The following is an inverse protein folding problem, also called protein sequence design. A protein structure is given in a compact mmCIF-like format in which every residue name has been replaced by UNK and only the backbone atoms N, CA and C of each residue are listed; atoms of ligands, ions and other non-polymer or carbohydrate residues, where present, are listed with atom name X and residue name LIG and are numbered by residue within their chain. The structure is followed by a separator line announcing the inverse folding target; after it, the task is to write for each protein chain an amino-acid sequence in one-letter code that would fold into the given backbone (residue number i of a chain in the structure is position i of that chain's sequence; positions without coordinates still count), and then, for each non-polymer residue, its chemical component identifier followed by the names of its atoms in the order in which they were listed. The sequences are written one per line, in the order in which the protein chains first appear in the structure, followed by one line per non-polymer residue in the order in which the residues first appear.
data_IF_076152026478
#
_entry.id   IF_076152026478
#
_cell.length_a   1.000
_cell.length_b   1.000
_cell.length_c   1.000
_cell.angle_alpha   90.00
_cell.angle_beta   90.00
_cell.angle_gamma   90.00
#
_symmetry.space_group_name_H-M   'P 1'
#
loop_
_entity.id
_entity.type
_entity.pdbx_description
1 polymer ?
#
# COMPACT_ATOMS: atom_id res chain seq x y z
N UNK A 1 -75.07 49.15 40.22
CA UNK A 1 -74.48 48.34 40.43
C UNK A 1 -73.89 47.43 39.47
N UNK A 2 -72.70 47.52 39.30
CA UNK A 2 -71.62 46.40 38.69
C UNK A 2 -71.81 45.10 39.08
N UNK A 3 -72.09 43.99 38.47
CA UNK A 3 -71.96 42.47 39.30
C UNK A 3 -70.40 42.51 38.75
N UNK A 4 -69.65 42.18 40.34
CA UNK A 4 -68.10 41.60 40.36
C UNK A 4 -68.36 40.13 39.63
N UNK A 5 -67.97 39.76 38.40
CA UNK A 5 -67.73 38.51 37.78
C UNK A 5 -66.46 37.80 38.94
N UNK A 6 -66.55 37.25 39.93
CA UNK A 6 -66.03 36.41 40.69
C UNK A 6 -64.84 35.25 39.76
N UNK A 7 -63.80 36.13 39.31
CA UNK A 7 -63.19 34.73 38.99
C UNK A 7 -62.55 33.96 39.33
N UNK A 8 -63.10 32.55 39.96
CA UNK A 8 -62.35 31.24 40.75
C UNK A 8 -61.04 31.19 40.22
N UNK A 9 -59.88 31.65 40.69
CA UNK A 9 -59.05 31.12 40.11
C UNK A 9 -58.69 29.64 41.03
N UNK A 10 -58.14 28.83 40.03
CA UNK A 10 -58.20 27.56 39.84
C UNK A 10 -57.03 26.95 40.70
N UNK A 11 -56.29 26.73 41.39
CA UNK A 11 -55.88 26.42 42.36
C UNK A 11 -55.37 25.13 41.33
N UNK A 12 -54.17 25.16 40.79
CA UNK A 12 -53.59 23.96 40.62
C UNK A 12 -53.04 23.46 41.49
N UNK A 13 -52.97 21.82 41.71
CA UNK A 13 -51.83 21.82 42.58
C UNK A 13 -50.55 21.14 42.25
N UNK A 14 -49.90 22.36 43.30
CA UNK A 14 -48.19 21.85 42.99
C UNK A 14 -47.53 20.97 42.59
N UNK A 15 -48.00 19.89 43.42
CA UNK A 15 -47.44 18.28 43.25
C UNK A 15 -48.09 17.71 41.82
N UNK A 16 -49.02 18.50 41.28
CA UNK A 16 -49.35 17.76 39.96
C UNK A 16 -48.44 18.38 38.87
N UNK A 17 -48.41 19.80 38.79
CA UNK A 17 -47.53 20.45 37.99
C UNK A 17 -46.37 19.81 37.90
N UNK A 18 -45.14 19.44 39.59
CA UNK A 18 -44.08 19.13 39.79
C UNK A 18 -43.82 17.36 38.73
N UNK A 19 -44.90 17.03 39.15
CA UNK A 19 -45.43 15.39 38.64
C UNK A 19 -45.39 15.31 37.18
N UNK A 20 -45.58 16.23 36.54
CA UNK A 20 -45.16 16.34 35.16
C UNK A 20 -44.28 16.84 34.67
N UNK A 21 -43.76 17.98 35.39
CA UNK A 21 -42.19 18.69 34.98
C UNK A 21 -41.05 17.73 34.92
N UNK A 22 -41.08 17.38 36.26
CA UNK A 22 -39.88 16.42 36.56
C UNK A 22 -39.67 15.48 35.52
N UNK A 23 -40.23 14.28 35.21
CA UNK A 23 -39.97 13.53 33.73
C UNK A 23 -39.94 13.99 32.58
N UNK A 24 -39.97 15.09 32.13
CA UNK A 24 -39.89 15.60 31.59
C UNK A 24 -38.34 16.41 30.96
N UNK A 25 -37.75 16.93 32.58
CA UNK A 25 -36.72 17.60 32.38
C UNK A 25 -35.89 16.24 32.90
N UNK A 26 -35.65 15.14 33.26
CA UNK A 26 -34.96 14.50 33.66
C UNK A 26 -34.79 13.86 32.09
N UNK A 27 -35.79 13.10 30.95
CA UNK A 27 -35.76 13.20 29.85
C UNK A 27 -35.10 14.02 29.15
N UNK A 28 -34.95 15.11 28.86
CA UNK A 28 -34.01 16.59 28.69
C UNK A 28 -32.66 16.12 29.04
N UNK A 29 -32.19 15.88 29.96
CA UNK A 29 -30.84 15.73 31.07
C UNK A 29 -30.64 14.18 30.69
N UNK A 30 -31.60 12.92 30.59
CA UNK A 30 -30.96 12.35 29.46
C UNK A 30 -30.28 12.47 28.27
N UNK A 31 -30.82 12.71 27.39
CA UNK A 31 -30.88 13.34 26.25
C UNK A 31 -29.38 14.00 25.67
N UNK A 32 -29.12 14.85 26.90
CA UNK A 32 -27.78 15.36 26.98
C UNK A 32 -26.86 14.92 27.14
N UNK A 33 -26.71 14.28 28.42
CA UNK A 33 -25.98 13.54 28.53
C UNK A 33 -25.45 12.00 27.80
N UNK A 34 -26.76 11.36 26.71
CA UNK A 34 -26.59 10.68 25.58
C UNK A 34 -26.11 11.54 24.62
N UNK A 35 -26.04 12.84 24.22
CA UNK A 35 -25.26 13.02 23.51
C UNK A 35 -23.63 13.61 23.17
N UNK A 36 -23.60 13.98 24.82
CA UNK A 36 -22.09 13.80 25.15
C UNK A 36 -21.81 12.51 24.84
N UNK A 37 -22.23 11.35 25.51
CA UNK A 37 -21.61 9.85 25.65
C UNK A 37 -21.77 9.85 23.53
N UNK A 38 -22.49 9.85 23.07
CA UNK A 38 -22.08 9.50 21.30
C UNK A 38 -20.98 10.33 20.67
N UNK A 39 -20.53 11.85 21.30
CA UNK A 39 -19.32 12.29 20.78
C UNK A 39 -18.35 11.30 21.94
N UNK A 40 -18.11 11.75 22.98
CA UNK A 40 -16.80 10.20 23.49
C UNK A 40 -17.13 9.25 22.93
N UNK A 41 -17.92 8.43 22.06
CA UNK A 41 -17.68 7.31 21.63
C UNK A 41 -16.77 7.28 20.17
N UNK A 42 -17.72 8.52 19.66
CA UNK A 42 -16.89 8.85 17.92
C UNK A 42 -15.39 9.51 18.19
N UNK A 43 -15.09 10.26 19.46
CA UNK A 43 -13.97 10.50 19.54
C UNK A 43 -12.68 9.25 19.94
N UNK A 44 -13.24 8.53 20.86
CA UNK A 44 -12.43 7.48 21.30
C UNK A 44 -12.16 6.37 20.06
N UNK A 45 -13.34 6.29 18.86
CA UNK A 45 -13.41 5.49 17.86
C UNK A 45 -12.54 6.12 16.74
N UNK A 46 -12.33 7.18 16.59
CA UNK A 46 -11.80 8.22 15.69
C UNK A 46 -9.87 8.26 16.26
N UNK A 47 -9.83 8.25 17.19
CA UNK A 47 -8.56 8.33 17.78
C UNK A 47 -8.07 6.78 17.57
N UNK A 48 -8.55 6.00 17.85
CA UNK A 48 -8.10 4.34 17.65
C UNK A 48 -8.02 4.06 15.98
N UNK A 49 -8.68 4.42 15.15
CA UNK A 49 -8.47 3.89 13.67
C UNK A 49 -7.16 4.99 13.30
N UNK A 50 -7.29 6.44 13.70
CA UNK A 50 -6.24 7.25 13.21
C UNK A 50 -5.20 6.48 13.80
N UNK A 51 -4.85 6.39 15.18
CA UNK A 51 -3.78 5.62 15.09
C UNK A 51 -3.08 3.88 14.46
N UNK A 52 -4.09 3.91 14.28
CA UNK A 52 -3.91 2.04 13.45
C UNK A 52 -3.88 2.63 12.30
N UNK A 53 -4.76 3.59 11.81
CA UNK A 53 -3.95 3.94 10.28
C UNK A 53 -2.32 4.51 10.05
N UNK A 54 -1.62 5.18 11.04
CA UNK A 54 -0.13 5.16 11.44
C UNK A 54 0.47 4.53 11.40
N UNK A 55 0.58 3.80 12.06
CA UNK A 55 0.75 2.71 12.16
C UNK A 55 1.23 1.62 10.93
N UNK A 56 -0.21 1.25 10.54
CA UNK A 56 0.04 0.09 9.13
C UNK A 56 0.57 1.08 8.18
N UNK A 57 0.80 2.57 8.26
CA UNK A 57 1.35 3.37 7.31
C UNK A 57 3.20 2.98 7.79
N UNK A 58 3.51 2.57 8.73
CA UNK A 58 4.78 2.40 9.44
C UNK A 58 5.30 0.83 8.94
N UNK A 59 4.23 -0.29 8.98
CA UNK A 59 4.62 -0.80 8.78
C UNK A 59 4.54 -1.51 7.08
N UNK A 60 4.02 -0.50 6.14
CA UNK A 60 3.70 -0.50 4.93
C UNK A 60 5.46 -0.60 4.09
N UNK A 61 6.46 -0.45 4.75
CA UNK A 61 7.67 -0.56 4.53
C UNK A 61 7.70 -2.18 4.15
N UNK A 62 7.59 -2.71 5.23
CA UNK A 62 7.71 -4.36 5.01
C UNK A 62 7.02 -5.17 4.20
N UNK A 63 5.76 -4.07 3.48
CA UNK A 63 4.77 -4.40 2.10
C UNK A 63 5.97 -4.10 0.96
N UNK A 64 6.74 -2.94 1.19
CA UNK A 64 7.06 -2.55 -0.27
C UNK A 64 8.46 -3.45 -0.50
N UNK A 65 9.05 -3.68 0.58
CA UNK A 65 10.73 -4.95 0.84
C UNK A 65 10.24 -6.15 0.38
N UNK A 66 8.75 -7.11 0.57
CA UNK A 66 8.60 -7.81 0.17
C UNK A 66 8.48 -7.86 -1.10
N UNK A 67 8.30 -7.18 -2.14
CA UNK A 67 7.79 -7.16 -3.81
C UNK A 67 6.77 -6.78 -4.27
N UNK A 68 5.83 -7.22 -3.11
CA UNK A 68 4.48 -7.19 -3.81
C UNK A 68 3.87 -6.03 -4.36
N UNK A 69 4.33 -5.12 -4.17
CA UNK A 69 3.84 -4.05 -5.30
C UNK A 69 4.34 -3.90 -6.86
N UNK A 70 5.35 -5.21 -7.04
CA UNK A 70 5.30 -5.28 -8.47
C UNK A 70 5.05 -6.18 -9.05
N UNK A 71 3.73 -6.45 -9.16
CA UNK A 71 2.68 -7.22 -9.80
C UNK A 71 1.17 -6.76 -10.37
N UNK A 72 1.02 -6.84 -11.12
CA UNK A 72 -0.06 -6.66 -12.35
C UNK A 72 0.02 -7.61 -13.22
N UNK A 73 1.10 -8.48 -13.20
CA UNK A 73 1.29 -9.75 -14.03
C UNK A 73 1.28 -10.78 -13.67
N UNK A 74 -0.10 -11.90 -13.94
CA UNK A 74 0.40 -12.97 -13.53
C UNK A 74 1.27 -14.06 -13.83
N UNK A 75 2.08 -13.90 -12.92
CA UNK A 75 2.85 -14.64 -12.67
C UNK A 75 3.27 -16.02 -10.97
N UNK A 76 2.79 -17.07 -11.15
CA UNK A 76 2.50 -18.08 -9.91
C UNK A 76 3.77 -18.02 -9.05
N UNK A 77 5.15 -17.65 -9.77
CA UNK A 77 6.28 -18.90 -9.44
C UNK A 77 6.75 -17.83 -8.72
N UNK A 78 6.97 -16.94 -8.35
CA UNK A 78 7.56 -16.06 -7.31
C UNK A 78 6.78 -16.05 -5.85
N UNK A 79 6.13 -16.53 -5.50
CA UNK A 79 5.57 -16.00 -3.99
C UNK A 79 6.11 -16.32 -2.30
N UNK A 80 6.81 -17.72 -2.79
CA UNK A 80 7.74 -17.87 -1.61
C UNK A 80 9.22 -17.35 -1.48
N UNK A 81 9.99 -16.83 -2.47
CA UNK A 81 10.95 -16.32 -2.45
C UNK A 81 10.65 -14.42 -2.13
N UNK A 82 9.25 -14.18 -2.59
CA UNK A 82 8.89 -13.00 -1.69
C UNK A 82 8.30 -12.78 -0.62
N UNK A 83 8.30 -14.12 -0.23
CA UNK A 83 7.76 -14.29 1.20
C UNK A 83 9.16 -14.29 2.01
N UNK A 84 9.92 -15.04 1.30
CA UNK A 84 11.08 -15.54 2.00
C UNK A 84 12.07 -13.51 2.22
N UNK A 85 12.27 -12.80 1.28
CA UNK A 85 12.89 -12.18 1.29
C UNK A 85 11.71 -10.93 2.28
N UNK A 86 10.96 -11.22 2.36
CA UNK A 86 10.41 -10.09 3.66
C UNK A 86 10.57 -10.91 5.03
N UNK A 87 10.46 -11.58 5.52
CA UNK A 87 10.95 -12.68 6.42
C UNK A 87 12.15 -12.53 6.53
N UNK A 88 13.43 -12.35 5.54
CA UNK A 88 15.25 -12.36 5.63
C UNK A 88 15.20 -10.19 6.22
N UNK A 89 14.66 -9.92 5.52
CA UNK A 89 14.70 -8.29 5.96
C UNK A 89 14.39 -8.02 7.28
N UNK A 90 12.69 -8.53 7.56
CA UNK A 90 12.16 -8.58 9.14
C UNK A 90 13.28 -8.92 10.51
N UNK A 91 13.87 -10.46 9.79
CA UNK A 91 14.94 -10.99 10.79
C UNK A 91 16.11 -10.11 10.82
N UNK A 92 16.74 -9.68 9.77
CA UNK A 92 17.67 -8.58 9.89
C UNK A 92 17.48 -7.40 10.92
N UNK A 93 15.69 -6.94 10.58
CA UNK A 93 15.71 -5.43 11.40
C UNK A 93 15.62 -5.96 13.03
N UNK A 94 15.46 -7.17 13.18
CA UNK A 94 15.00 -7.65 14.64
C UNK A 94 16.64 -7.96 15.21
N UNK A 95 16.94 -8.39 14.69
CA UNK A 95 18.75 -9.08 14.91
C UNK A 95 19.52 -7.53 15.06
N UNK A 96 19.24 -6.91 14.21
CA UNK A 96 19.79 -5.18 14.68
C UNK A 96 19.05 -4.54 16.01
N UNK A 97 17.94 -4.70 16.37
CA UNK A 97 17.06 -4.13 17.26
C UNK A 97 17.63 -4.71 18.58
N UNK A 98 17.60 -6.51 18.64
CA UNK A 98 18.24 -7.10 19.61
C UNK A 98 19.90 -6.73 20.39
N UNK A 99 20.64 -6.47 18.82
CA UNK A 99 21.59 -6.09 18.85
C UNK A 99 21.91 -4.70 19.60
N UNK A 100 20.81 -3.81 19.67
CA UNK A 100 20.63 -2.80 20.34
C UNK A 100 20.33 -2.43 22.05
N UNK A 101 19.24 -3.63 21.58
CA UNK A 101 19.15 -4.17 23.22
C UNK A 101 20.16 -4.79 24.17
N UNK A 102 21.08 -5.32 23.86
CA UNK A 102 22.34 -5.60 24.02
C UNK A 102 23.76 -5.01 24.55
N UNK A 103 23.61 -3.50 23.93
CA UNK A 103 24.74 -2.70 24.45
C UNK A 103 24.85 -2.42 25.80
N UNK A 104 25.73 -3.11 25.89
CA UNK A 104 26.11 -2.71 27.20
C UNK A 104 27.11 -1.28 27.66
N UNK A 105 26.57 -0.65 28.48
CA UNK A 105 27.22 0.90 29.05
C UNK A 105 28.85 1.01 28.29
N UNK A 106 29.94 0.06 28.15
CA UNK A 106 30.99 -0.32 27.57
C UNK A 106 31.32 0.74 26.34
N UNK A 107 30.01 1.52 25.37
CA UNK A 107 30.67 2.23 24.28
C UNK A 107 31.44 3.18 24.43
N UNK A 108 31.94 3.87 25.70
CA UNK A 108 33.14 4.42 25.67
C UNK A 108 34.25 4.03 25.24
N UNK A 109 34.71 2.74 25.73
CA UNK A 109 35.73 1.60 26.17
C UNK A 109 35.50 1.55 24.12
N UNK A 110 35.06 0.70 23.51
CA UNK A 110 35.12 0.56 22.00
C UNK A 110 35.34 1.81 21.21
N UNK A 111 34.55 2.68 21.15
CA UNK A 111 35.04 3.67 20.45
C UNK A 111 36.13 4.46 20.76
N UNK A 112 37.14 4.36 22.11
CA UNK A 112 38.57 4.88 22.16
C UNK A 112 39.45 4.03 21.51
N UNK A 113 39.21 2.42 21.13
CA UNK A 113 40.00 1.45 20.20
C UNK A 113 39.61 1.19 19.02
N UNK A 114 38.68 2.26 18.29
CA UNK A 114 38.21 2.37 17.01
C UNK A 114 38.11 1.24 16.35
N UNK A 115 37.04 0.48 17.18
CA UNK A 115 36.41 -0.83 16.83
C UNK A 115 35.66 -0.72 15.87
N UNK A 116 34.84 -0.99 14.88
CA UNK A 116 33.57 -1.31 14.17
C UNK A 116 33.11 -1.98 15.53
N UNK A 117 31.23 -1.21 15.57
CA UNK A 117 30.51 -1.69 16.78
C UNK A 117 29.32 -2.43 16.77
N UNK A 118 29.41 -2.25 15.28
CA UNK A 118 28.86 -3.79 14.28
C UNK A 118 29.76 -5.01 14.22
N UNK A 119 29.46 -6.18 14.12
CA UNK A 119 29.87 -7.56 13.73
C UNK A 119 29.62 -7.19 12.37
N UNK A 120 30.93 -7.42 11.65
CA UNK A 120 30.74 -7.99 10.47
C UNK A 120 30.54 -9.24 9.85
N UNK A 121 29.45 -9.55 9.73
CA UNK A 121 29.25 -11.13 9.33
C UNK A 121 29.67 -11.63 8.15
N UNK A 122 30.84 -12.24 8.69
CA UNK A 122 31.59 -12.99 7.54
C UNK A 122 31.25 -14.17 7.10
N UNK A 123 29.91 -14.55 7.45
CA UNK A 123 29.35 -15.86 7.00
C UNK A 123 28.26 -15.85 6.44
N UNK A 124 27.96 -15.71 5.13
CA UNK A 124 26.79 -15.84 4.32
C UNK A 124 26.52 -17.34 4.02
N UNK A 125 25.93 -18.07 5.23
CA UNK A 125 25.57 -19.40 4.75
C UNK A 125 24.12 -19.17 4.25
N UNK A 126 24.52 -19.83 2.55
CA UNK A 126 23.43 -20.23 1.59
C UNK A 126 22.60 -21.37 2.59
N UNK A 127 21.62 -20.74 2.83
CA UNK A 127 20.43 -21.52 3.37
C UNK A 127 19.10 -21.92 2.08
N UNK A 128 19.56 -23.17 1.44
CA UNK A 128 18.42 -23.32 0.70
C UNK A 128 17.66 -24.37 1.40
N UNK A 129 16.46 -24.10 1.59
CA UNK A 129 15.17 -25.10 1.62
C UNK A 129 14.58 -25.06 0.54
N UNK A 130 13.77 -26.36 0.04
CA UNK A 130 12.29 -27.00 -0.10
C UNK A 130 12.00 -26.69 -1.26
N UNK A 131 12.08 -27.52 -2.64
CA UNK A 131 10.80 -27.58 -3.19
C UNK A 131 9.61 -28.00 -2.84
N UNK A 132 8.42 -27.20 -2.57
CA UNK A 132 6.70 -27.34 -2.42
C UNK A 132 5.82 -27.00 -3.54
N UNK A 133 5.07 -27.97 -3.68
CA UNK A 133 3.88 -27.68 -4.64
C UNK A 133 3.06 -26.18 -4.54
N UNK A 134 2.16 -25.86 -5.06
CA UNK A 134 1.58 -24.85 -5.38
C UNK A 134 0.34 -24.97 -4.23
N UNK A 135 -0.07 -24.16 -3.65
CA UNK A 135 -0.35 -24.27 -2.13
C UNK A 135 -2.02 -23.50 -2.66
N UNK A 136 -2.77 -24.40 -2.27
CA UNK A 136 -4.65 -23.75 -2.51
C UNK A 136 -5.43 -22.85 -2.09
N UNK A 137 -6.37 -22.20 -2.59
CA UNK A 137 -6.95 -20.91 -1.83
C UNK A 137 -7.94 -20.81 -0.50
N UNK A 138 -8.02 -22.42 -0.21
CA UNK A 138 -8.80 -22.93 1.32
C UNK A 138 -7.69 -22.79 2.47
N UNK A 139 -6.97 -22.98 2.18
CA UNK A 139 -5.18 -23.66 2.84
C UNK A 139 -4.97 -21.91 3.30
N UNK A 140 -4.56 -21.37 2.65
CA UNK A 140 -4.26 -20.03 2.40
C UNK A 140 -5.01 -19.23 3.57
N UNK A 141 -7.04 -19.31 3.63
CA UNK A 141 -7.92 -18.98 4.96
C UNK A 141 -7.63 -19.40 6.25
N UNK A 142 -7.09 -20.75 6.17
CA UNK A 142 -7.13 -21.46 7.26
C UNK A 142 -5.50 -21.16 8.08
N UNK A 143 -4.62 -20.96 7.18
CA UNK A 143 -3.06 -20.30 7.64
C UNK A 143 -3.33 -18.79 8.65
N UNK A 144 -4.07 -18.24 7.46
CA UNK A 144 -4.48 -16.56 7.92
C UNK A 144 -5.43 -16.44 9.07
N UNK A 145 -6.40 -17.78 9.35
CA UNK A 145 -7.24 -17.97 10.79
C UNK A 145 -6.12 -18.36 12.22
N UNK A 146 -5.24 -19.31 12.07
CA UNK A 146 -4.06 -19.77 12.70
C UNK A 146 -3.33 -18.34 12.97
N UNK A 147 -2.92 -17.91 12.09
CA UNK A 147 -2.06 -16.77 12.26
C UNK A 147 -2.48 -15.56 12.88
N UNK A 148 -3.73 -15.45 12.26
CA UNK A 148 -4.84 -14.21 13.20
C UNK A 148 -4.50 -14.55 14.74
N UNK A 149 -4.98 -15.96 14.87
CA UNK A 149 -4.86 -16.32 16.37
C UNK A 149 -2.97 -16.17 17.48
N UNK A 150 -2.45 -16.54 16.91
CA UNK A 150 -0.82 -16.14 17.31
C UNK A 150 -0.38 -14.64 17.19
N UNK A 151 -1.03 -14.24 15.86
CA UNK A 151 -1.00 -12.46 16.34
C UNK A 151 -1.28 -11.68 17.36
N UNK A 152 -2.57 -12.37 17.96
CA UNK A 152 -3.29 -11.81 19.11
C UNK A 152 -2.11 -11.90 20.44
N UNK A 153 -1.33 -12.75 20.42
CA UNK A 153 -0.53 -13.29 21.92
C UNK A 153 0.60 -12.18 21.25
N UNK A 154 1.26 -11.62 19.76
CA UNK A 154 2.19 -11.26 19.69
C UNK A 154 1.93 -9.47 20.07
N UNK A 155 0.89 -9.14 20.81
CA UNK A 155 0.71 -7.62 21.12
C UNK A 155 1.37 -7.21 21.79
N UNK A 156 2.10 -7.76 22.66
CA UNK A 156 2.99 -6.86 23.80
C UNK A 156 4.86 -6.13 22.88
N UNK A 157 5.47 -7.11 21.69
CA UNK A 157 6.37 -6.80 21.77
C UNK A 157 6.82 -6.16 20.18
N UNK A 158 6.81 -5.05 19.86
CA UNK A 158 7.23 -4.69 18.46
C UNK A 158 7.81 -5.35 17.61
N UNK A 159 9.07 -6.16 18.12
CA UNK A 159 9.67 -7.20 17.29
C UNK A 159 8.65 -8.20 16.85
N UNK A 160 8.44 -8.83 17.69
CA UNK A 160 7.13 -9.92 17.68
C UNK A 160 6.21 -9.30 16.77
N UNK A 161 5.57 -8.33 16.74
CA UNK A 161 4.27 -7.54 15.75
C UNK A 161 5.07 -7.45 14.52
N UNK A 162 6.27 -6.91 14.37
CA UNK A 162 7.02 -7.06 13.01
C UNK A 162 7.03 -8.31 12.78
N UNK A 163 7.38 -9.29 12.91
CA UNK A 163 7.28 -10.61 12.30
C UNK A 163 6.19 -11.27 12.33
N UNK A 164 4.90 -11.17 13.13
CA UNK A 164 3.87 -11.50 12.22
C UNK A 164 3.28 -11.19 11.26
N UNK A 165 4.09 -9.22 11.17
CA UNK A 165 3.27 -8.65 9.77
C UNK A 165 3.96 -9.89 8.64
N UNK A 166 5.73 -9.78 8.86
CA UNK A 166 5.83 -11.01 7.71
C UNK A 166 5.73 -12.13 7.44
N UNK A 167 4.90 -12.73 8.37
CA UNK A 167 4.66 -14.11 8.18
C UNK A 167 3.22 -13.98 7.30
N UNK A 168 2.47 -12.81 7.72
CA UNK A 168 1.15 -12.82 7.25
C UNK A 168 1.35 -12.80 5.43
N UNK A 169 2.39 -11.35 5.68
CA UNK A 169 3.03 -11.48 4.07
C UNK A 169 3.75 -12.65 3.30
N UNK A 170 4.39 -13.19 4.11
CA UNK A 170 4.96 -14.75 3.20
C UNK A 170 3.85 -15.26 3.08
N UNK A 171 2.59 -15.60 3.93
CA UNK A 171 1.09 -16.60 3.59
C UNK A 171 0.16 -15.76 2.24
N UNK A 172 0.21 -14.75 1.67
CA UNK A 172 -0.25 -14.27 0.93
C UNK A 172 -0.15 -13.44 -0.54
N UNK A 173 -0.30 -13.80 -1.44
CA UNK A 173 0.38 -13.47 -2.67
C UNK A 173 -1.03 -13.36 -3.99
N UNK A 174 -2.02 -12.49 -3.59
CA UNK A 174 -2.74 -12.03 -4.68
C UNK A 174 -3.19 -10.39 -4.56
N UNK A 175 -3.31 -9.97 -5.78
CA UNK A 175 -4.10 -8.46 -5.33
C UNK A 175 -5.30 -8.07 -4.12
N UNK A 176 -6.41 -9.13 -5.01
CA UNK A 176 -7.52 -9.25 -4.20
C UNK A 176 -7.69 -9.55 -2.64
N UNK A 177 -6.33 -10.12 -2.48
CA UNK A 177 -6.56 -10.43 -1.05
C UNK A 177 -6.21 -9.24 -0.17
N UNK A 178 -4.55 -8.10 -0.74
CA UNK A 178 -4.50 -7.45 -0.06
C UNK A 178 -5.26 -6.98 1.08
N UNK A 179 -6.60 -6.47 1.24
CA UNK A 179 -7.33 -6.04 2.27
C UNK A 179 -7.42 -7.03 3.34
N UNK A 180 -8.73 -8.15 2.79
CA UNK A 180 -8.48 -9.12 3.79
C UNK A 180 -7.65 -9.77 4.68
N UNK A 181 -6.32 -9.75 4.00
CA UNK A 181 -4.73 -10.26 4.82
C UNK A 181 -4.69 -9.38 6.26
N UNK A 182 -4.65 -7.55 5.71
CA UNK A 182 -4.55 -7.10 7.03
C UNK A 182 -6.04 -6.64 7.87
N UNK A 183 -6.67 -6.71 7.31
CA UNK A 183 -7.97 -6.43 8.10
C UNK A 183 -7.80 -7.10 9.97
N UNK A 184 -7.11 -8.58 10.11
CA UNK A 184 -6.92 -9.16 11.72
C UNK A 184 -6.00 -8.26 12.30
N UNK A 185 -4.81 -7.30 11.66
CA UNK A 185 -3.71 -6.73 11.47
C UNK A 185 -4.82 -5.40 12.38
N UNK A 186 -5.06 -4.46 11.36
CA UNK A 186 -6.23 -3.40 11.81
C UNK A 186 -6.89 -3.91 13.01
N UNK A 187 -7.71 -4.87 13.33
CA UNK A 187 -8.39 -5.04 14.28
C UNK A 187 -7.49 -5.08 15.75
N UNK A 188 -6.35 -6.05 15.37
CA UNK A 188 -5.71 -6.26 16.79
C UNK A 188 -5.08 -4.24 17.07
N UNK A 189 -4.67 -3.95 15.99
CA UNK A 189 -3.78 -2.57 16.40
C UNK A 189 -5.22 -1.40 16.94
N UNK A 190 -6.50 -1.74 16.44
CA UNK A 190 -7.11 -0.76 17.32
C UNK A 190 -7.94 -1.61 18.18
N UNK A 191 -8.05 -2.60 18.72
CA UNK A 191 -7.85 -3.93 19.97
C UNK A 191 -6.85 -2.26 20.64
N UNK A 192 -5.84 -2.76 20.29
CA UNK A 192 -4.78 -1.90 20.92
C UNK A 192 -4.66 -0.34 21.60
N UNK A 193 -5.29 0.46 20.76
CA UNK A 193 -5.61 1.67 20.96
C UNK A 193 -6.60 2.18 21.49
N UNK A 194 -7.71 0.98 21.70
CA UNK A 194 -8.78 1.01 22.93
C UNK A 194 -8.88 0.30 23.56
N UNK A 195 -7.36 0.33 24.57
CA UNK A 195 -7.15 0.60 25.69
C UNK A 195 -7.00 0.98 26.73
N UNK A 196 -7.50 1.27 27.83
CA UNK A 196 -7.37 2.45 29.30
C UNK A 196 -6.22 1.73 30.19
N UNK A 197 -5.54 2.35 30.84
CA UNK A 197 -5.19 1.50 31.88
C UNK A 197 -5.66 0.83 33.18
N UNK A 198 -6.65 1.71 32.95
CA UNK A 198 -7.83 1.86 34.24
C UNK A 198 -8.87 0.26 34.11
N UNK A 199 -8.86 -0.38 32.68
CA UNK A 199 -9.73 -1.13 32.46
C UNK A 199 -9.42 -2.38 31.14
N UNK A 200 -8.77 -3.40 31.99
CA UNK A 200 -8.04 -4.61 31.05
C UNK A 200 -8.93 -4.71 29.82
N UNK A 201 -10.06 -4.72 29.99
CA UNK A 201 -10.77 -5.62 28.59
C UNK A 201 -11.62 -4.77 27.59
N UNK A 202 -10.95 -4.61 26.68
CA UNK A 202 -11.62 -3.51 25.60
C UNK A 202 -12.93 -4.05 24.97
N UNK A 203 -13.31 -5.21 25.08
CA UNK A 203 -14.77 -5.46 24.77
C UNK A 203 -15.68 -4.81 26.01
N UNK A 204 -15.22 -4.72 26.91
CA UNK A 204 -16.21 -4.32 28.24
C UNK A 204 -16.55 -3.01 28.26
N UNK A 205 -15.45 -2.43 27.41
CA UNK A 205 -15.27 -0.73 27.27
C UNK A 205 -16.22 -0.31 26.26
N UNK A 206 -16.10 -0.95 25.08
CA UNK A 206 -17.29 -0.80 23.71
C UNK A 206 -18.59 -1.50 24.44
N UNK A 207 -18.69 -2.47 25.16
CA UNK A 207 -20.53 -2.57 25.67
C UNK A 207 -20.36 -2.08 26.38
N UNK A 208 -19.66 -1.24 27.87
CA UNK A 208 -20.41 0.01 28.33
C UNK A 208 -20.43 1.11 27.82
N UNK A 209 -20.04 1.49 26.72
CA UNK A 209 -20.23 2.48 25.26
C UNK A 209 -21.42 2.56 24.44
N UNK A 210 -21.99 1.37 24.72
CA UNK A 210 -23.27 0.93 23.79
C UNK A 210 -22.77 0.84 22.64
N UNK A 211 -21.82 0.17 22.08
CA UNK A 211 -21.52 -0.04 20.76
C UNK A 211 -22.37 -1.75 20.77
N UNK A 212 -23.17 -2.15 19.84
CA UNK A 212 -23.72 -3.54 19.57
C UNK A 212 -22.65 -4.03 19.24
N UNK A 213 -22.93 -5.37 19.93
CA UNK A 213 -21.78 -6.44 19.90
C UNK A 213 -20.32 -6.08 20.17
N UNK A 214 -19.86 -4.65 20.54
CA UNK A 214 -18.92 -4.38 21.14
C UNK A 214 -17.42 -4.52 20.25
N UNK A 215 -16.67 -5.30 20.08
CA UNK A 215 -15.54 -5.03 19.58
C UNK A 215 -16.41 -6.03 18.34
N UNK A 216 -16.83 -6.91 18.26
CA UNK A 216 -17.03 -7.94 17.05
C UNK A 216 -17.96 -6.96 15.73
N UNK A 217 -18.83 -6.45 16.67
CA UNK A 217 -19.86 -5.24 16.10
C UNK A 217 -18.98 -4.25 15.05
N UNK A 218 -17.82 -4.22 14.84
CA UNK A 218 -17.32 -3.32 13.91
C UNK A 218 -16.85 -3.85 12.81
N UNK A 219 -17.43 -3.44 11.60
CA UNK A 219 -17.44 -3.83 10.02
C UNK A 219 -16.33 -2.84 9.65
N UNK A 220 -15.53 -3.56 8.97
CA UNK A 220 -14.15 -2.76 8.27
C UNK A 220 -14.68 -3.47 7.01
N UNK A 221 -15.50 -3.98 6.28
CA UNK A 221 -15.70 -4.15 4.84
C UNK A 221 -14.95 -3.70 4.05
N UNK A 222 -15.25 -2.64 4.12
CA UNK A 222 -15.21 -0.92 3.17
C UNK A 222 -13.72 -0.67 3.54
N UNK A 223 -12.93 -1.45 4.43
CA UNK A 223 -11.25 -0.71 4.27
C UNK A 223 -10.81 -1.26 3.01
N UNK A 224 -10.00 0.04 2.34
CA UNK A 224 -9.07 -0.27 1.61
C UNK A 224 -7.68 -0.19 1.81
N UNK A 225 -6.81 -0.53 1.33
CA UNK A 225 -5.20 -1.15 1.51
C UNK A 225 -4.42 -0.96 0.06
N UNK A 226 -4.04 0.80 0.26
CA UNK A 226 -3.32 0.57 -1.51
C UNK A 226 -4.27 1.19 -2.70
N UNK A 227 -5.16 1.74 -2.37
CA UNK A 227 -6.36 1.92 -3.47
C UNK A 227 -5.88 2.44 -4.74
N UNK A 228 -4.86 3.51 -4.10
CA UNK A 228 -4.11 4.51 -5.00
C UNK A 228 -2.65 4.10 -5.20
N UNK A 229 -1.97 2.78 -5.24
CA UNK A 229 -1.20 2.43 -4.70
C UNK A 229 0.39 3.18 -3.70
N UNK A 230 -0.76 4.00 -2.79
CA UNK A 230 0.26 4.58 -1.46
C UNK A 230 -0.75 4.93 -0.18
N UNK A 231 -2.05 4.67 -0.49
CA UNK A 231 -3.48 5.27 0.77
C UNK A 231 -3.46 3.95 1.20
N UNK A 232 -3.65 4.31 2.63
CA UNK A 232 -4.32 3.12 3.59
C UNK A 232 -5.64 3.91 4.29
N UNK A 233 -6.71 3.26 3.61
CA UNK A 233 -8.09 3.69 4.12
C UNK A 233 -8.86 2.94 4.81
N UNK A 234 -8.83 3.23 5.95
CA UNK A 234 -9.75 2.57 7.02
C UNK A 234 -11.13 3.04 7.55
N UNK A 235 -12.14 2.06 7.11
CA UNK A 235 -13.20 2.46 6.94
C UNK A 235 -13.80 1.77 7.88
N UNK A 236 -14.55 1.99 9.58
CA UNK A 236 -15.23 1.12 10.58
C UNK A 236 -16.57 1.95 10.23
N UNK A 237 -17.61 0.73 10.31
CA UNK A 237 -19.02 1.21 10.40
C UNK A 237 -19.27 0.39 11.62
N UNK A 238 -20.23 0.85 12.87
CA UNK A 238 -20.39 0.30 14.32
C UNK A 238 -22.01 1.02 14.37
N UNK A 239 -22.18 0.35 15.30
CA UNK A 239 -23.98 0.74 15.81
C UNK A 239 -23.96 1.45 17.17
N UNK A 240 -24.60 2.04 17.63
CA UNK A 240 -25.09 2.69 19.39
C UNK A 240 -26.00 2.37 19.55
N UNK A 241 -26.45 1.55 20.57
CA UNK A 241 -27.37 1.93 21.34
C UNK A 241 -28.19 2.74 22.15
N UNK A 242 -28.89 3.94 21.45
CA UNK A 242 -29.80 4.77 21.99
C UNK A 242 -30.17 4.35 23.58
N UNK A 243 -28.92 5.30 24.69
CA UNK A 243 -29.36 4.73 26.05
C UNK A 243 -30.28 5.30 26.54
N UNK A 244 -31.72 5.79 26.09
CA UNK A 244 -32.93 6.40 26.75
C UNK A 244 -33.40 5.33 27.70
N UNK A 245 -34.53 5.71 28.61
CA UNK A 245 -35.09 5.18 29.22
C UNK A 245 -36.48 4.71 28.50
N UNK A 246 -36.87 5.10 27.50
CA UNK A 246 -37.64 4.74 26.14
C UNK A 246 -37.20 4.40 25.01
N UNK A 247 -36.91 3.04 24.66
CA UNK A 247 -36.06 2.66 23.93
C UNK A 247 -37.04 2.68 22.43
N UNK A 248 -37.49 4.11 22.27
CA UNK A 248 -38.23 4.28 20.91
C UNK A 248 -37.34 4.25 19.55
N UNK A 249 -36.15 4.71 19.85
CA UNK A 249 -35.11 5.44 18.85
C UNK A 249 -34.43 4.32 18.15
N UNK A 250 -34.75 4.13 17.10
CA UNK A 250 -33.55 2.98 16.51
C UNK A 250 -31.86 3.10 16.65
N UNK A 251 -30.97 2.28 17.13
CA UNK A 251 -29.75 2.40 16.77
C UNK A 251 -29.31 3.55 15.99
N UNK A 252 -28.29 3.81 16.58
CA UNK A 252 -27.64 5.07 15.49
C UNK A 252 -26.08 4.72 14.67
N UNK A 253 -26.67 4.12 13.61
CA UNK A 253 -25.13 3.90 12.75
C UNK A 253 -24.19 5.04 12.56
N UNK A 254 -22.96 5.20 12.88
CA UNK A 254 -21.68 5.29 12.87
C UNK A 254 -20.81 4.92 11.46
N UNK A 255 -20.20 5.73 11.16
CA UNK A 255 -19.25 5.69 9.32
C UNK A 255 -18.25 6.50 9.93
N UNK A 256 -17.05 5.80 10.18
CA UNK A 256 -16.14 6.76 10.66
C UNK A 256 -14.55 6.16 9.41
N UNK A 257 -14.06 7.31 9.05
CA UNK A 257 -12.95 7.04 7.98
C UNK A 257 -11.27 7.96 8.70
N UNK A 258 -10.61 6.51 8.72
CA UNK A 258 -8.93 7.12 8.95
C UNK A 258 -8.10 7.16 7.32
N UNK A 259 -7.75 8.20 6.82
CA UNK A 259 -6.96 8.29 5.50
C UNK A 259 -5.34 8.08 6.15
N UNK A 260 -4.08 7.31 6.05
CA UNK A 260 -3.09 7.72 6.10
C UNK A 260 -2.08 7.62 4.86
N UNK A 261 -1.06 7.94 4.53
CA UNK A 261 -0.26 7.45 3.94
C UNK A 261 0.65 6.56 3.70
N UNK A 262 1.13 5.44 3.03
CA UNK A 262 1.82 4.49 2.97
C UNK A 262 2.98 4.94 3.25
N UNK A 263 4.05 4.69 3.61
CA UNK A 263 5.31 4.72 3.28
C UNK A 263 6.06 3.70 2.31
N UNK A 264 6.15 3.82 1.39
CA UNK A 264 6.26 2.70 -0.18
C UNK A 264 7.50 3.54 -0.49
N UNK A 265 8.16 4.24 0.09
CA UNK A 265 9.32 4.98 -0.61
C UNK A 265 10.41 5.04 0.17
N UNK A 266 11.28 4.06 -0.19
CA UNK A 266 12.36 3.46 1.09
C UNK A 266 13.62 4.93 0.77
N UNK A 267 13.16 5.87 -0.08
CA UNK A 267 13.81 6.95 0.12
C UNK A 267 13.39 8.44 0.92
N UNK A 268 13.73 8.02 1.98
CA UNK A 268 12.92 9.40 3.26
C UNK A 268 14.11 10.38 2.55
N UNK A 269 13.46 11.30 1.46
CA UNK A 269 14.67 12.41 0.70
C UNK A 269 13.65 12.88 -0.29
N UNK A 270 12.35 13.53 -0.27
CA UNK A 270 12.12 14.27 -0.66
C UNK A 270 10.35 14.28 -0.78
N UNK A 271 9.47 15.52 0.46
CA UNK A 271 8.58 15.52 0.51
C UNK A 271 8.36 16.57 -0.59
N UNK A 272 8.02 16.07 -2.09
CA UNK A 272 7.13 16.89 -2.91
C UNK A 272 5.92 16.34 -3.13
N UNK A 273 5.25 16.80 -2.79
CA UNK A 273 3.63 17.52 -3.49
C UNK A 273 3.56 17.32 -4.54
N UNK A 274 2.82 16.25 -5.48
CA UNK A 274 3.14 16.58 -7.23
C UNK A 274 3.84 17.25 -7.68
N UNK A 275 4.64 16.52 -8.21
CA UNK A 275 4.71 16.29 -9.86
C UNK A 275 5.05 15.01 -10.59
N UNK A 276 4.46 14.95 -11.90
CA UNK A 276 4.50 13.54 -12.08
C UNK A 276 6.01 12.54 -12.11
N UNK A 277 6.02 11.67 -11.39
CA UNK A 277 7.34 11.12 -11.12
C UNK A 277 8.28 10.74 -12.49
N UNK A 278 9.28 11.84 -12.34
CA UNK A 278 10.03 12.11 -13.23
C UNK A 278 10.88 10.42 -14.14
N UNK A 279 9.97 10.60 -14.77
CA UNK A 279 10.04 8.90 -15.38
C UNK A 279 11.66 8.84 -15.53
N UNK A 280 12.84 9.30 -15.83
CA UNK A 280 14.04 9.23 -15.67
C UNK A 280 14.76 8.76 -14.67
N UNK A 281 14.19 8.70 -13.47
CA UNK A 281 14.41 8.84 -12.18
C UNK A 281 14.07 7.06 -12.04
N UNK A 282 13.46 6.74 -12.81
CA UNK A 282 13.18 4.83 -12.61
C UNK A 282 14.50 4.08 -12.26
N UNK A 283 14.70 3.20 -12.47
CA UNK A 283 15.50 1.96 -12.49
C UNK A 283 15.14 2.12 -13.90
N UNK A 284 16.20 1.40 -14.98
CA UNK A 284 16.39 1.18 -16.47
C UNK A 284 15.02 0.45 -17.05
N UNK A 285 14.77 -0.72 -16.07
CA UNK A 285 13.59 -1.93 -16.63
C UNK A 285 12.62 -1.07 -16.39
N UNK A 286 11.94 -0.81 -15.21
CA UNK A 286 10.67 0.00 -14.84
C UNK A 286 10.45 0.96 -16.16
N UNK A 287 11.92 2.01 -16.05
CA UNK A 287 11.28 2.95 -17.08
C UNK A 287 11.28 2.76 -18.26
N UNK A 288 11.61 1.69 -18.97
CA UNK A 288 11.19 1.18 -19.85
C UNK A 288 9.81 0.46 -20.37
N UNK A 289 9.68 -0.38 -19.26
CA UNK A 289 7.92 -0.88 -19.06
C UNK A 289 7.06 0.46 -18.89
N UNK A 290 7.11 1.46 -18.08
CA UNK A 290 6.11 2.19 -18.50
C UNK A 290 6.27 3.32 -19.69
N UNK A 291 7.31 3.55 -20.11
CA UNK A 291 7.40 4.14 -21.14
C UNK A 291 6.65 3.38 -22.30
N UNK A 292 7.12 1.98 -22.39
CA UNK A 292 5.72 1.39 -23.55
C UNK A 292 4.68 1.29 -23.63
N UNK A 293 4.57 1.00 -22.21
CA UNK A 293 2.79 0.96 -21.55
C UNK A 293 1.88 2.58 -22.60
N UNK A 294 2.98 3.98 -22.11
CA UNK A 294 2.22 5.15 -22.63
C UNK A 294 2.60 5.27 -24.45
N UNK A 295 3.57 3.85 -24.83
CA UNK A 295 3.47 4.43 -26.68
C UNK A 295 3.02 3.38 -26.90
N UNK A 296 1.73 2.60 -26.16
CA UNK A 296 0.62 1.75 -26.40
C UNK A 296 1.38 0.56 -27.24
N UNK A 297 2.17 -0.14 -26.23
CA UNK A 297 2.41 -1.14 -26.13
C UNK A 297 1.19 -2.34 -26.05
N UNK A 298 1.01 -3.77 -26.81
CA UNK A 298 0.26 -4.44 -27.05
C UNK A 298 0.60 -5.46 -27.14
N UNK A 299 2.33 -6.15 -27.10
CA UNK A 299 2.60 -6.87 -27.08
C UNK A 299 2.92 -7.59 -25.10
N UNK A 300 3.52 -9.07 -24.85
CA UNK A 300 4.08 -8.93 -23.78
C UNK A 300 5.42 -8.38 -23.50
N UNK A 301 5.74 -7.94 -22.61
CA UNK A 301 6.97 -7.20 -22.37
C UNK A 301 8.66 -8.06 -22.71
N UNK A 302 7.65 -9.29 -22.70
CA UNK A 302 9.33 -10.09 -23.11
C UNK A 302 9.02 -11.12 -24.61
N UNK A 303 8.08 -10.27 -25.08
CA UNK A 303 8.33 -10.29 -26.15
C UNK A 303 9.64 -10.45 -27.22
N UNK A 304 9.67 -11.26 -28.30
CA UNK A 304 11.39 -10.89 -28.45
C UNK A 304 11.48 -9.57 -29.16
N UNK A 305 12.01 -8.83 -29.39
CA UNK A 305 12.63 -7.56 -29.69
C UNK A 305 11.67 -6.26 -30.13
N UNK A 306 10.18 -6.61 -30.45
CA UNK A 306 9.55 -5.86 -30.68
C UNK A 306 8.16 -5.65 -29.48
N UNK A 307 7.55 -4.11 -29.31
CA UNK A 307 6.93 -3.81 -27.95
C UNK A 307 5.03 -4.00 -28.81
N UNK A 308 5.24 -3.14 -29.76
CA UNK A 308 3.73 -3.24 -30.56
C UNK A 308 3.76 -4.10 -31.96
N UNK A 309 2.52 -4.54 -32.09
CA UNK A 309 2.72 -5.26 -34.09
C UNK A 309 0.85 -5.12 -33.74
N UNK A 310 0.65 -4.39 -34.89
CA UNK A 310 -0.30 -3.93 -35.44
C UNK A 310 -0.42 -3.48 -37.02
N UNK A 311 -1.41 -4.61 -37.50
CA UNK A 311 -1.79 -4.23 -38.77
C UNK A 311 -0.44 -4.67 -39.80
N UNK A 312 0.27 -5.49 -39.43
CA UNK A 312 1.44 -6.00 -39.95
C UNK A 312 2.95 -5.02 -39.71
N UNK A 313 2.19 -3.90 -39.34
CA UNK A 313 3.69 -3.18 -38.58
C UNK A 313 4.22 -3.48 -36.77
N UNK A 314 5.56 -4.33 -37.06
CA UNK A 314 6.28 -3.90 -36.44
C UNK A 314 7.40 -2.73 -35.53
N UNK A 315 7.17 -2.64 -34.35
CA UNK A 315 7.66 -1.69 -33.67
C UNK A 315 8.33 -2.09 -31.96
N UNK A 316 9.42 -2.16 -32.27
CA UNK A 316 10.72 -1.97 -31.47
C UNK A 316 10.09 -0.16 -30.51
N UNK A 317 9.96 -0.70 -29.15
CA UNK A 317 10.07 0.51 -28.40
C UNK A 317 11.13 0.86 -27.63
N UNK A 318 12.13 1.53 -27.56
CA UNK A 318 13.21 1.89 -26.25
C UNK A 318 13.44 3.57 -26.11
N UNK A 319 14.18 3.53 -24.31
CA UNK A 319 14.18 4.43 -24.36
C UNK A 319 15.19 4.54 -23.40
N UNK A 320 16.44 6.02 -23.40
CA UNK A 320 17.60 5.76 -23.69
C UNK A 320 17.60 7.15 -22.43
N UNK A 321 18.28 7.00 -21.25
CA UNK A 321 18.88 8.47 -21.03
C UNK A 321 20.36 8.99 -21.30
N UNK A 322 20.16 10.18 -22.40
CA UNK A 322 21.46 10.76 -22.90
C UNK A 322 22.39 11.81 -22.16
N UNK A 323 21.90 11.44 -20.71
CA UNK A 323 22.22 12.31 -19.52
C UNK A 323 23.29 11.37 -18.63
N UNK A 324 23.41 9.97 -19.20
CA UNK A 324 24.46 9.26 -18.18
C UNK A 324 25.60 8.94 -19.12
N UNK A 325 27.10 8.82 -18.29
CA UNK A 325 28.16 8.86 -19.13
C UNK A 325 28.44 8.06 -20.04
N UNK A 326 27.71 6.64 -20.06
CA UNK A 326 27.92 5.77 -21.10
C UNK A 326 27.26 6.40 -22.65
N UNK A 327 26.41 7.30 -22.98
CA UNK A 327 25.77 7.77 -24.12
C UNK A 327 26.31 9.24 -24.34
N UNK A 328 27.07 10.08 -23.21
CA UNK A 328 27.61 10.87 -23.60
C UNK A 328 28.89 11.12 -24.82
N UNK A 329 28.92 9.82 -24.88
CA UNK A 329 30.32 9.53 -26.00
C UNK A 329 29.31 9.10 -27.32
N UNK A 330 29.79 10.02 -28.20
CA UNK A 330 28.21 9.75 -29.84
C UNK A 330 28.88 8.46 -30.01
N UNK A 331 30.65 7.64 -29.91
CA UNK A 331 30.50 6.61 -30.63
C UNK A 331 29.53 5.25 -29.99
N UNK A 332 29.84 5.52 -28.49
CA UNK A 332 29.03 4.30 -27.71
C UNK A 332 27.44 4.81 -27.92
N UNK A 333 26.46 6.28 -27.93
CA UNK A 333 25.27 6.28 -28.41
C UNK A 333 25.41 5.26 -29.56
N UNK A 334 25.76 5.96 -31.10
CA UNK A 334 25.67 5.18 -32.39
C UNK A 334 25.87 3.61 -32.43
N UNK A 335 27.07 3.25 -31.40
CA UNK A 335 27.08 1.45 -31.38
C UNK A 335 25.68 1.81 -31.10
N UNK A 336 25.26 1.71 -29.45
CA UNK A 336 24.09 1.30 -29.06
C UNK A 336 22.33 0.91 -30.09
N UNK A 337 22.52 2.47 -30.62
CA UNK A 337 21.36 2.77 -31.72
C UNK A 337 21.60 1.65 -32.53
N UNK A 338 23.08 1.68 -33.83
CA UNK A 338 23.00 0.23 -34.85
C UNK A 338 22.52 -0.96 -33.99
N UNK A 339 22.84 -1.09 -32.90
CA UNK A 339 22.46 -2.70 -32.24
C UNK A 339 20.77 -3.07 -32.16
N UNK A 340 20.16 -1.79 -32.07
CA UNK A 340 18.75 -1.68 -32.24
C UNK A 340 18.48 -1.73 -33.69
N UNK A 341 18.96 -1.40 -34.46
CA UNK A 341 18.55 -1.35 -36.16
C UNK A 341 18.37 -2.94 -36.24
N UNK A 342 19.88 -2.96 -35.85
CA UNK A 342 20.57 -4.65 -36.42
C UNK A 342 19.08 -5.61 -35.97
N UNK A 343 18.85 -5.57 -34.33
CA UNK A 343 18.05 -6.61 -33.73
C UNK A 343 16.97 -6.52 -34.64
N UNK A 344 16.25 -5.43 -34.92
CA UNK A 344 14.68 -4.85 -35.54
C UNK A 344 15.22 -5.53 -37.30
N UNK A 345 16.20 -5.18 -37.78
CA UNK A 345 16.14 -5.66 -39.28
C UNK A 345 16.36 -7.16 -39.07
N UNK A 346 17.11 -8.30 -38.50
CA UNK A 346 17.27 -9.72 -38.17
C UNK A 346 16.13 -10.25 -37.79
N UNK A 347 14.90 -9.46 -37.07
CA UNK A 347 13.91 -10.21 -36.47
C UNK A 347 12.93 -10.79 -37.92
N UNK A 348 12.55 -12.01 -37.51
CA UNK A 348 11.84 -12.74 -38.23
C UNK A 348 10.02 -13.38 -38.03
N UNK A 349 10.18 -12.70 -36.47
CA UNK A 349 8.81 -13.26 -35.99
C UNK A 349 9.74 -13.97 -34.45
N UNK A 350 8.37 -14.19 -33.82
CA UNK A 350 8.49 -14.79 -32.11
C UNK A 350 7.14 -15.34 -31.95
N UNK A 351 7.17 -16.48 -31.30
CA UNK A 351 6.45 -17.05 -30.51
C UNK A 351 6.43 -16.84 -28.69
N UNK A 352 5.50 -16.52 -28.76
CA UNK A 352 5.65 -16.35 -26.70
C UNK A 352 3.67 -16.89 -26.54
N UNK A 353 3.57 -17.40 -25.50
CA UNK A 353 2.25 -17.75 -24.99
C UNK A 353 1.18 -17.94 -26.19
N UNK A 354 0.19 -17.43 -26.28
CA UNK A 354 -0.72 -16.95 -27.22
C UNK A 354 -0.74 -16.29 -28.44
N UNK A 355 0.78 -15.81 -28.28
CA UNK A 355 0.56 -14.43 -29.25
C UNK A 355 1.97 -15.62 -30.21
N UNK A 356 2.20 -15.25 -31.48
CA UNK A 356 2.22 -15.97 -32.40
C UNK A 356 2.49 -14.84 -33.70
N UNK A 357 3.76 -14.35 -34.62
CA UNK A 357 4.30 -13.59 -35.32
C UNK A 357 4.74 -14.16 -36.23
N UNK A 358 4.86 -14.30 -37.59
CA UNK A 358 5.78 -14.76 -38.50
C UNK A 358 5.97 -13.85 -39.10
N UNK A 359 7.16 -14.21 -39.82
CA UNK A 359 8.22 -13.00 -41.20
C UNK A 359 7.06 -12.76 -42.41
N UNK A 360 6.35 -13.64 -42.78
CA UNK A 360 4.83 -13.21 -43.54
C UNK A 360 4.21 -12.45 -43.24
N UNK A 361 4.24 -11.99 -42.09
CA UNK A 361 2.96 -11.47 -41.54
C UNK A 361 3.61 -9.62 -40.88
N UNK A 362 4.77 -9.49 -41.20
CA UNK A 362 5.82 -8.04 -40.88
C UNK A 362 5.75 -7.29 -42.42
N UNK A 363 4.57 -6.87 -42.44
CA UNK A 363 4.79 -5.59 -43.52
C UNK A 363 5.89 -4.60 -43.54
N UNK A 364 6.11 -3.54 -42.34
CA UNK A 364 7.14 -2.76 -42.17
C UNK A 364 7.35 -3.03 -40.25
N UNK A 365 9.00 -2.28 -40.28
CA UNK A 365 9.16 -2.06 -39.37
C UNK A 365 9.57 -0.81 -38.96
N UNK A 366 9.05 -0.73 -37.19
CA UNK A 366 9.45 0.93 -36.95
C UNK A 366 10.17 0.79 -36.17
N UNK A 367 11.56 1.66 -35.52
CA UNK A 367 11.95 2.22 -34.40
C UNK A 367 11.35 2.88 -33.88
N UNK A 368 10.74 3.01 -32.52
CA UNK A 368 10.33 4.23 -31.88
C UNK A 368 11.69 4.66 -30.29
N UNK A 369 12.54 5.39 -30.67
CA UNK A 369 12.99 6.49 -29.71
C UNK A 369 12.73 7.20 -28.28
N UNK A 370 12.69 7.00 -27.00
CA UNK A 370 12.20 8.17 -26.85
C UNK A 370 13.86 8.38 -25.43
N UNK A 371 13.67 9.96 -25.65
CA UNK A 371 14.67 10.76 -24.62
C UNK A 371 14.54 11.64 -24.08
N UNK A 372 15.31 12.17 -22.79
CA UNK A 372 14.57 12.71 -21.77
C UNK A 372 14.81 14.42 -22.78
N UNK A 373 13.38 15.25 -22.12
CA UNK A 373 13.22 16.55 -23.08
C UNK A 373 14.46 17.08 -22.95
N UNK A 374 15.31 18.49 -23.79
CA UNK A 374 16.39 18.99 -23.37
C UNK A 374 17.75 18.39 -23.62
N UNK A 375 18.07 17.28 -23.95
CA UNK A 375 19.04 16.37 -24.02
C UNK A 375 19.82 16.27 -25.28
N UNK A 376 19.09 16.62 -26.46
CA UNK A 376 19.48 16.05 -27.41
C UNK A 376 20.72 17.68 -27.80
N UNK A 377 21.82 17.65 -28.44
CA UNK A 377 22.70 18.76 -28.27
C UNK A 377 23.51 18.49 -30.07
N UNK A 378 23.91 19.26 -30.62
CA UNK A 378 24.15 19.37 -32.46
C UNK A 378 24.69 18.08 -32.80
N UNK A 379 25.87 17.47 -31.42
CA UNK A 379 26.68 16.48 -31.94
C UNK A 379 25.95 15.05 -31.73
N UNK A 380 24.64 15.52 -30.56
CA UNK A 380 23.97 13.77 -30.42
C UNK A 380 22.83 13.91 -31.85
N UNK A 381 22.22 15.04 -32.26
CA UNK A 381 21.65 15.32 -33.62
C UNK A 381 22.09 14.31 -34.71
N UNK A 382 23.93 14.97 -34.95
CA UNK A 382 24.31 14.34 -35.97
C UNK A 382 24.07 12.79 -35.81
N UNK A 383 24.74 12.25 -34.85
CA UNK A 383 24.48 10.86 -34.45
C UNK A 383 23.23 10.25 -34.63
N UNK A 384 21.90 10.70 -34.17
CA UNK A 384 20.72 10.49 -34.51
C UNK A 384 20.26 10.69 -36.51
N UNK A 385 20.86 11.78 -37.25
CA UNK A 385 20.53 11.69 -38.33
C UNK A 385 21.48 10.54 -39.46
N UNK A 386 22.73 10.55 -39.11
CA UNK A 386 23.35 9.35 -39.58
C UNK A 386 22.05 7.95 -39.07
N UNK A 387 21.95 7.38 -38.12
CA UNK A 387 21.31 6.21 -37.62
C UNK A 387 20.27 6.26 -38.79
N UNK A 388 18.97 7.37 -38.64
CA UNK A 388 17.85 7.40 -38.92
C UNK A 388 18.29 7.09 -40.75
N UNK A 389 19.40 7.87 -41.18
CA UNK A 389 19.49 7.54 -42.91
C UNK A 389 19.68 5.89 -43.19
N UNK A 390 20.58 5.15 -41.76
CA UNK A 390 21.04 3.90 -42.03
C UNK A 390 19.80 2.81 -42.04
N UNK A 391 19.19 3.04 -40.76
CA UNK A 391 17.76 2.65 -40.52
C UNK A 391 16.80 2.94 -42.16
N UNK A 392 16.93 3.72 -42.74
CA UNK A 392 16.00 3.89 -43.68
C UNK A 392 16.39 2.70 -44.94
N UNK A 393 17.92 2.85 -45.32
CA UNK A 393 18.62 1.71 -46.29
C UNK A 393 18.07 0.54 -46.30
N UNK A 394 17.76 0.29 -44.58
CA UNK A 394 17.61 -1.30 -44.25
C UNK A 394 15.86 -1.29 -44.60
N UNK A 395 14.89 -0.31 -44.82
CA UNK A 395 13.71 -0.37 -44.60
C UNK A 395 12.77 -0.55 -43.82
N UNK A 396 13.45 0.85 -42.28
CA UNK A 396 13.42 0.54 -40.70
C UNK A 396 12.93 2.28 -41.06
N UNK A 397 11.64 2.47 -40.67
CA UNK A 397 11.23 4.08 -40.22
C UNK A 397 12.01 4.13 -38.70
N UNK A 398 12.59 5.03 -38.36
CA UNK A 398 13.11 5.65 -37.24
C UNK A 398 12.90 6.83 -36.46
N UNK A 399 12.12 6.83 -35.85
CA UNK A 399 11.16 8.26 -34.79
C UNK A 399 11.74 8.54 -33.53
N UNK A 400 11.96 10.14 -33.13
CA UNK A 400 12.69 10.04 -31.99
C UNK A 400 11.88 10.93 -31.55
N UNK A 401 11.57 10.62 -30.06
CA UNK A 401 10.44 11.86 -29.36
C UNK A 401 10.93 12.09 -27.82
N UNK A 402 10.58 13.39 -27.43
CA UNK A 402 11.15 13.80 -26.11
C UNK A 402 9.72 13.40 -24.95
N UNK A 403 10.79 13.03 -23.76
CA UNK A 403 9.08 13.39 -22.80
C UNK A 403 9.97 13.49 -21.33
#
# INVERSE_FOLDING_TARGET
MREMKVYHSRRGSITVEASIVLPVFICAALTLAFLIKLVYVHEVMQHAISRTADEMAAYSYVYLISGMRETDSIVNDGLSERGQRAQGHVNTITDAFDSLKEFPEDISGRISRGENPFPEDENGEDSNPGSDEPVSLEEIKDKIKAAGDSVEEAVTDPVEELKSVGSLIALGGYNDLKTELFKPLIKLHMKKHLRIPQQQDQNKRLLGLNVVDGFEGLDLSETRLFANDRDIDIIVRYRVRTGLPLNILPDVCFIQRATARAWLDGNAGNGSITKENDIWKLPPLERGRKIQDMKGRNLPFNFPVIARFESGKATMIKSLDLREATYRKTNNLRAKLMSYIDELFEFKGGRLKDVSITEGEIISRHLLLVVPEGTITPGIQEVFDECIEEARSKGIEFSIETL
#
